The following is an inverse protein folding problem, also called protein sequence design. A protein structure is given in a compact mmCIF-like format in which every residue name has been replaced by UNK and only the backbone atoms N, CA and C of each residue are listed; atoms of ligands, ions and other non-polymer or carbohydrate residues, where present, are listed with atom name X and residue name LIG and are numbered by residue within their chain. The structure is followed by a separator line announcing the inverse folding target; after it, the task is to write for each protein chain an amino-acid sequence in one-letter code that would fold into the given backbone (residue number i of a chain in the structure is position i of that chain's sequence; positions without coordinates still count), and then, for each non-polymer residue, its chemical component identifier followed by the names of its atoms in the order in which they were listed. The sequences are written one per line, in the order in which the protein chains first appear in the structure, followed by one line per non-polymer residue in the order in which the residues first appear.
data_IF_817458412646
#
_entry.id   IF_817458412646
#
_cell.length_a   1.000
_cell.length_b   1.000
_cell.length_c   1.000
_cell.angle_alpha   90.00
_cell.angle_beta   90.00
_cell.angle_gamma   90.00
#
_symmetry.space_group_name_H-M   'P 1'
#
loop_
_entity.id
_entity.type
_entity.pdbx_description
1 polymer ?
#
# COMPACT_ATOMS: atom_id res chain seq x y z
N UNK A 1 -22.62 1.62 -5.48
CA UNK A 1 -22.92 2.81 -3.99
C UNK A 1 -22.12 3.41 -3.31
N UNK A 2 -21.36 4.67 -3.56
CA UNK A 2 -20.11 5.19 -2.78
C UNK A 2 -20.55 5.03 -1.19
N UNK A 3 -19.58 4.43 -0.65
CA UNK A 3 -19.55 4.42 1.09
C UNK A 3 -18.40 5.83 1.21
N UNK A 4 -19.34 6.60 2.62
CA UNK A 4 -18.74 8.00 3.40
C UNK A 4 -18.12 7.70 4.55
N UNK A 5 -16.84 7.24 4.69
CA UNK A 5 -16.26 7.34 6.03
C UNK A 5 -16.35 8.42 6.75
N UNK A 6 -16.30 8.62 8.40
CA UNK A 6 -16.16 8.86 9.58
C UNK A 6 -15.26 9.88 9.47
N UNK A 7 -15.16 11.49 9.19
CA UNK A 7 -13.71 12.46 9.24
C UNK A 7 -13.43 13.15 10.79
N UNK A 8 -12.61 12.78 10.88
CA UNK A 8 -12.00 13.68 12.42
C UNK A 8 -11.14 14.80 11.61
N UNK A 9 -11.73 15.60 12.46
CA UNK A 9 -11.58 16.92 12.75
C UNK A 9 -9.57 16.96 12.75
N UNK A 10 -8.74 17.38 11.92
CA UNK A 10 -7.22 17.32 11.93
C UNK A 10 -6.92 17.75 13.39
N UNK A 11 -6.99 18.83 13.98
CA UNK A 11 -6.70 19.40 15.40
C UNK A 11 -7.01 18.08 16.63
N UNK A 12 -7.49 17.98 16.61
CA UNK A 12 -8.44 16.02 17.43
C UNK A 12 -8.05 15.49 17.00
N UNK A 13 -7.36 14.71 15.24
CA UNK A 13 -6.42 13.58 15.38
C UNK A 13 -5.02 13.57 16.31
N UNK A 14 -4.57 15.16 15.56
CA UNK A 14 -3.44 15.49 16.76
C UNK A 14 -3.57 15.31 17.86
N UNK A 15 -4.15 16.30 18.66
CA UNK A 15 -4.54 15.46 19.98
C UNK A 15 -4.48 14.20 20.55
N UNK A 16 -5.64 13.41 20.10
CA UNK A 16 -5.97 11.91 19.88
C UNK A 16 -4.47 11.37 19.69
N UNK A 17 -3.29 11.82 18.62
CA UNK A 17 -2.22 11.00 18.57
C UNK A 17 -1.25 11.22 19.37
N UNK A 18 -1.11 12.66 19.66
CA UNK A 18 -0.19 12.58 20.97
C UNK A 18 -0.36 12.20 22.20
N UNK A 19 -1.60 11.68 22.33
CA UNK A 19 -1.73 10.68 23.75
C UNK A 19 -1.62 9.62 23.23
N UNK A 20 -1.42 8.89 21.97
CA UNK A 20 -2.07 7.70 21.69
C UNK A 20 -0.22 7.05 21.55
N UNK A 21 0.47 7.98 21.07
CA UNK A 21 1.96 7.37 21.13
C UNK A 21 2.98 7.23 21.87
N UNK A 22 2.84 7.16 23.28
CA UNK A 22 3.56 6.58 23.97
C UNK A 22 2.29 5.74 24.71
N UNK A 23 1.15 5.77 24.62
CA UNK A 23 0.26 4.86 25.68
C UNK A 23 0.60 3.79 25.39
N UNK A 24 0.05 2.36 26.05
CA UNK A 24 0.62 0.94 26.11
C UNK A 24 -0.76 0.90 25.00
N UNK A 25 -0.39 -0.48 24.55
CA UNK A 25 -1.53 -1.95 23.79
C UNK A 25 -2.57 -1.40 23.70
N UNK A 26 -2.33 -2.38 25.33
CA UNK A 26 -4.09 -2.68 25.62
C UNK A 26 -4.86 -1.20 26.49
N UNK A 27 -4.16 -0.01 26.46
CA UNK A 27 -4.58 0.91 26.96
C UNK A 27 -5.69 1.82 25.72
N UNK A 28 -4.97 1.10 24.53
CA UNK A 28 -5.37 1.62 23.29
C UNK A 28 -6.38 0.91 23.14
N UNK A 29 -6.44 -0.03 22.85
CA UNK A 29 -7.48 -1.28 22.48
C UNK A 29 -8.88 -0.59 23.35
N UNK A 30 -8.64 -0.54 24.51
CA UNK A 30 -9.44 -0.10 25.68
C UNK A 30 -10.48 0.73 24.85
N UNK A 31 -9.79 2.27 24.67
CA UNK A 31 -10.21 3.01 24.16
C UNK A 31 -10.74 3.06 22.81
N UNK A 32 -10.70 2.22 22.03
CA UNK A 32 -10.57 2.31 20.69
C UNK A 32 -12.24 2.21 20.42
N UNK A 33 -12.51 2.87 19.33
CA UNK A 33 -14.42 2.86 19.16
C UNK A 33 -14.55 2.93 17.71
N UNK A 34 -15.57 2.56 17.59
CA UNK A 34 -15.96 2.93 15.99
C UNK A 34 -16.99 3.97 15.97
N UNK A 35 -17.02 5.15 16.59
CA UNK A 35 -17.50 6.52 16.86
C UNK A 35 -16.97 7.26 17.44
N UNK A 36 -17.06 8.63 17.46
CA UNK A 36 -16.64 9.67 17.72
C UNK A 36 -17.05 11.05 17.49
N UNK A 37 -17.42 11.54 18.46
CA UNK A 37 -18.65 12.58 18.55
C UNK A 37 -18.29 14.09 17.32
N UNK A 38 -16.80 14.17 17.97
CA UNK A 38 -15.93 15.26 16.43
C UNK A 38 -16.50 14.84 15.58
N UNK A 39 -16.19 13.71 15.03
CA UNK A 39 -16.81 13.05 13.36
C UNK A 39 -17.73 13.70 12.58
N UNK A 40 -17.47 14.36 11.26
CA UNK A 40 -18.21 14.46 10.76
C UNK A 40 -17.94 13.75 9.29
N UNK A 41 -18.83 13.61 8.19
CA UNK A 41 -19.35 13.05 7.07
C UNK A 41 -19.33 13.63 6.14
N UNK A 42 -19.34 13.21 4.54
CA UNK A 42 -19.42 14.13 3.75
C UNK A 42 -20.75 14.38 3.41
N UNK A 43 -21.28 15.26 2.94
CA UNK A 43 -22.63 15.92 3.10
C UNK A 43 -23.63 15.36 1.90
N UNK A 44 -23.17 14.77 1.10
CA UNK A 44 -23.87 13.96 -0.13
C UNK A 44 -22.82 13.16 -1.09
N UNK A 45 -23.78 12.04 -1.66
CA UNK A 45 -23.01 11.67 -2.84
C UNK A 45 -22.49 10.17 -2.58
N UNK A 46 -23.31 9.54 -1.10
CA UNK A 46 -23.24 8.09 -1.02
C UNK A 46 -23.77 7.80 0.40
N UNK A 47 -23.79 6.78 1.42
CA UNK A 47 -24.27 6.23 2.21
C UNK A 47 -23.23 6.06 3.20
N UNK A 48 -23.78 6.65 4.67
CA UNK A 48 -22.31 6.48 5.72
C UNK A 48 -21.75 4.86 5.81
N UNK A 49 -20.99 5.10 6.16
CA UNK A 49 -20.13 3.68 7.07
C UNK A 49 -21.08 2.72 7.96
N UNK A 50 -21.42 2.30 8.00
CA UNK A 50 -22.60 1.91 9.25
C UNK A 50 -21.62 1.27 10.33
N UNK A 51 -22.11 1.48 11.93
CA UNK A 51 -21.51 1.18 12.81
C UNK A 51 -21.18 -0.73 12.87
N UNK A 52 -21.91 -1.32 12.18
CA UNK A 52 -21.79 -2.74 11.46
C UNK A 52 -20.49 -2.83 10.82
N UNK A 53 -20.13 -2.10 10.06
CA UNK A 53 -19.12 -1.91 9.06
C UNK A 53 -17.84 -2.05 9.83
N UNK A 54 -17.80 -0.70 10.54
CA UNK A 54 -16.41 -0.23 10.74
C UNK A 54 -16.02 -1.39 12.02
N UNK A 55 -17.12 -2.08 12.93
CA UNK A 55 -16.91 -2.96 13.46
C UNK A 55 -15.82 -4.37 13.06
N UNK A 56 -16.45 -4.59 11.59
CA UNK A 56 -16.25 -5.45 10.84
C UNK A 56 -15.12 -5.25 10.82
N UNK A 57 -14.21 -3.86 10.13
CA UNK A 57 -13.02 -3.47 9.38
C UNK A 57 -12.13 -3.74 10.50
N UNK A 58 -12.24 -3.20 11.85
CA UNK A 58 -11.56 -3.57 13.00
C UNK A 58 -11.12 -4.87 13.70
N UNK A 59 -12.55 -5.52 13.60
CA UNK A 59 -12.58 -6.99 13.86
C UNK A 59 -11.46 -7.86 13.16
N UNK A 60 -11.33 -7.42 11.39
CA UNK A 60 -10.31 -8.22 10.03
C UNK A 60 -9.32 -8.03 10.71
N UNK A 61 -9.04 -6.62 10.53
CA UNK A 61 -7.38 -6.06 10.45
C UNK A 61 -6.86 -6.48 12.13
N UNK A 62 -8.06 -6.85 13.33
CA UNK A 62 -7.11 -6.80 14.37
C UNK A 62 -6.80 -8.51 14.50
N UNK A 63 -8.05 -9.09 13.58
CA UNK A 63 -7.02 -10.76 13.21
C UNK A 63 -5.77 -11.20 12.58
N UNK A 64 -5.65 -9.95 11.33
CA UNK A 64 -4.83 -10.05 10.95
C UNK A 64 -3.14 -9.46 12.26
N UNK A 65 -3.44 -8.48 12.52
CA UNK A 65 -2.71 -8.12 13.38
C UNK A 65 -2.25 -9.34 14.62
N UNK A 66 -3.09 -9.95 14.87
CA UNK A 66 -2.64 -10.92 15.72
C UNK A 66 -2.21 -11.95 15.39
N UNK A 67 -2.55 -12.40 14.17
CA UNK A 67 -1.66 -13.32 13.01
C UNK A 67 0.10 -12.72 13.01
N UNK A 68 -0.04 -11.95 12.65
CA UNK A 68 0.99 -11.38 12.56
C UNK A 68 2.43 -10.49 14.22
N UNK A 69 1.60 -11.62 15.41
CA UNK A 69 1.95 -11.37 16.40
C UNK A 69 1.56 -10.45 17.41
N UNK A 70 0.33 -9.43 17.22
CA UNK A 70 -0.01 -8.51 18.25
C UNK A 70 -0.36 -9.43 19.22
N UNK A 71 -0.63 -9.22 20.33
CA UNK A 71 -0.14 -7.46 21.10
C UNK A 71 1.35 -7.19 21.04
N UNK A 72 2.38 -8.23 21.00
CA UNK A 72 3.81 -8.83 21.28
C UNK A 72 4.19 -7.91 19.96
N UNK A 73 5.62 -7.63 19.95
CA UNK A 73 6.59 -6.72 18.79
C UNK A 73 6.41 -7.57 17.59
N UNK A 74 6.47 -7.43 16.67
CA UNK A 74 6.02 -8.35 15.13
C UNK A 74 7.67 -7.64 14.71
N UNK A 75 7.72 -8.76 14.46
CA UNK A 75 9.22 -8.94 13.01
C UNK A 75 9.21 -8.11 12.03
N UNK A 76 10.10 -7.24 11.13
CA UNK A 76 9.89 -7.14 9.65
C UNK A 76 8.95 -8.00 8.78
N UNK A 77 9.45 -9.11 8.77
CA UNK A 77 8.36 -9.94 8.07
C UNK A 77 6.82 -10.05 8.41
N UNK A 78 6.76 -10.25 9.79
CA UNK A 78 5.15 -10.06 10.35
C UNK A 78 4.74 -8.89 9.67
N UNK A 79 5.29 -7.81 9.87
CA UNK A 79 4.89 -6.36 9.79
C UNK A 79 4.54 -5.84 8.03
N UNK A 80 5.61 -6.53 7.59
CA UNK A 80 5.24 -6.95 6.18
C UNK A 80 4.36 -7.64 5.22
N UNK A 81 3.77 -8.60 5.79
CA UNK A 81 3.32 -9.44 5.91
C UNK A 81 1.51 -9.06 6.32
N UNK A 82 1.37 -8.43 7.30
CA UNK A 82 0.40 -7.98 7.93
C UNK A 82 -0.11 -6.50 7.27
N UNK A 83 0.87 -5.91 6.96
CA UNK A 83 0.78 -4.34 5.71
C UNK A 83 0.15 -5.36 4.08
N UNK A 84 0.53 -6.04 3.67
CA UNK A 84 -0.02 -6.62 2.75
C UNK A 84 -1.26 -7.06 2.42
N UNK A 85 -1.94 -7.59 3.50
CA UNK A 85 -3.12 -8.55 4.01
C UNK A 85 -3.91 -7.49 4.40
N UNK A 86 -3.42 -6.38 4.84
CA UNK A 86 -4.55 -5.29 5.45
C UNK A 86 -4.79 -4.36 4.21
N UNK A 87 -3.66 -4.34 3.48
CA UNK A 87 -4.16 -3.42 1.73
C UNK A 87 -5.32 -4.24 1.01
N UNK A 88 -5.59 -5.70 1.32
CA UNK A 88 -6.33 -5.82 0.77
C UNK A 88 -7.86 -6.10 1.50
N UNK A 89 -7.60 -6.07 2.75
CA UNK A 89 -9.20 -5.93 3.52
C UNK A 89 -9.73 -4.49 3.31
N UNK A 90 -8.75 -3.26 2.95
CA UNK A 90 -8.98 -2.08 3.05
C UNK A 90 -9.99 -2.10 1.82
N UNK A 91 -9.21 -2.40 0.89
CA UNK A 91 -9.64 -2.09 -0.79
C UNK A 91 -11.02 -3.15 -1.22
N UNK A 92 -11.05 -4.27 0.16
CA UNK A 92 -12.25 -4.76 -0.22
C UNK A 92 -13.43 -3.90 0.78
N UNK A 93 -13.17 -3.79 1.78
CA UNK A 93 -14.36 -3.54 3.00
C UNK A 93 -14.50 -1.91 2.86
N UNK A 94 -13.98 -1.15 2.32
CA UNK A 94 -13.23 0.37 2.73
C UNK A 94 -13.67 0.78 0.70
N UNK A 95 -15.10 0.69 0.12
CA UNK A 95 -15.75 0.47 -1.62
C UNK A 95 -15.87 2.04 -1.11
N UNK A 96 -15.09 3.16 -1.24
CA UNK A 96 -14.62 4.56 -1.21
C UNK A 96 -14.50 4.99 -3.10
N UNK A 97 -14.94 6.23 -3.01
CA UNK A 97 -14.03 6.76 -4.38
C UNK A 97 -13.28 7.44 -4.02
N UNK A 98 -12.19 7.61 -4.61
CA UNK A 98 -11.27 8.46 -4.81
C UNK A 98 -11.20 10.12 -3.94
N UNK A 99 -12.29 10.63 -4.46
CA UNK A 99 -12.69 11.73 -3.99
C UNK A 99 -12.71 11.97 -2.45
N UNK A 100 -13.36 10.79 -1.88
CA UNK A 100 -13.53 10.31 0.01
C UNK A 100 -12.47 10.01 0.02
N UNK A 101 -11.21 9.21 -0.47
CA UNK A 101 -10.15 8.78 -0.20
C UNK A 101 -8.80 10.16 -0.18
N UNK A 102 -8.95 11.03 -0.73
CA UNK A 102 -8.06 12.17 -0.69
C UNK A 102 -8.86 12.96 1.00
N UNK A 103 -9.67 12.53 1.51
CA UNK A 103 -10.18 13.44 2.79
C UNK A 103 -9.26 12.65 3.87
N UNK A 104 -8.50 13.73 4.93
CA UNK A 104 -7.26 12.87 5.65
C UNK A 104 -7.88 12.63 6.70
N UNK A 105 -8.93 13.22 7.25
CA UNK A 105 -9.75 13.12 8.56
C UNK A 105 -10.54 11.62 8.29
N UNK A 106 -10.57 11.34 7.25
CA UNK A 106 -11.20 9.57 6.75
C UNK A 106 -10.06 8.56 7.48
N UNK A 107 -8.56 8.84 7.26
CA UNK A 107 -7.66 7.75 7.75
C UNK A 107 -6.94 8.15 8.91
N UNK A 108 -7.07 9.81 9.82
CA UNK A 108 -7.16 9.67 11.22
C UNK A 108 -8.06 9.06 11.85
N UNK A 109 -8.98 9.13 11.02
CA UNK A 109 -10.65 8.38 12.39
C UNK A 109 -10.05 7.27 12.37
N UNK A 110 -9.33 6.56 11.41
CA UNK A 110 -9.09 4.73 11.10
C UNK A 110 -7.75 5.05 12.04
N UNK A 111 -6.95 5.86 12.21
CA UNK A 111 -5.57 5.54 13.14
C UNK A 111 -5.69 6.07 14.66
N UNK A 112 -6.55 7.24 15.13
CA UNK A 112 -6.73 7.69 16.39
C UNK A 112 -7.98 7.30 16.91
N UNK A 113 -8.99 6.37 16.55
CA UNK A 113 -10.09 6.24 16.95
C UNK A 113 -10.41 4.54 16.89
N UNK A 114 -10.15 3.96 15.43
CA UNK A 114 -11.14 2.99 14.57
C UNK A 114 -9.81 2.01 15.52
N UNK A 115 -8.49 2.15 15.39
CA UNK A 115 -7.33 1.01 15.23
C UNK A 115 -6.08 1.90 15.89
N UNK A 116 -5.59 2.72 16.79
CA UNK A 116 -4.84 3.26 17.85
C UNK A 116 -4.03 2.30 18.28
N UNK A 117 -4.57 1.33 18.85
CA UNK A 117 -3.59 0.54 19.22
C UNK A 117 -2.71 -0.48 18.12
N UNK A 118 -3.08 -0.83 16.94
CA UNK A 118 -2.68 -1.63 16.30
C UNK A 118 -1.64 -1.01 15.24
N UNK A 119 -1.76 0.95 15.59
CA UNK A 119 -0.66 2.04 15.06
C UNK A 119 -0.03 1.90 16.20
N UNK A 120 -0.04 1.80 17.11
CA UNK A 120 1.05 1.53 18.06
C UNK A 120 1.89 0.16 17.94
N UNK A 121 1.47 -0.66 17.83
CA UNK A 121 1.65 -1.92 17.69
C UNK A 121 2.92 -2.16 16.73
N UNK A 122 2.15 -1.59 15.60
CA UNK A 122 3.09 -1.50 14.09
C UNK A 122 3.91 -0.61 14.11
N UNK A 123 4.62 0.27 14.63
CA UNK A 123 5.40 1.25 14.98
C UNK A 123 5.75 1.69 16.43
N UNK A 124 5.52 0.77 17.49
CA UNK A 124 6.23 1.12 18.83
C UNK A 124 7.21 0.55 18.93
N UNK A 125 7.92 0.14 18.00
CA UNK A 125 9.75 -0.43 18.04
C UNK A 125 10.08 -1.56 19.31
N UNK A 126 10.93 -2.09 19.49
CA UNK A 126 11.51 -3.67 19.92
C UNK A 126 11.30 -2.78 21.68
N UNK A 127 12.01 -0.80 22.19
CA UNK A 127 12.14 -0.59 22.87
C UNK A 127 10.85 0.32 23.46
N UNK A 128 9.43 0.39 23.02
CA UNK A 128 8.49 0.63 23.88
C UNK A 128 8.91 2.51 23.22
N UNK A 129 8.96 3.15 22.43
CA UNK A 129 9.58 4.09 21.68
C UNK A 129 8.58 4.90 21.47
N UNK A 130 8.43 6.19 21.70
CA UNK A 130 7.04 6.87 21.35
C UNK A 130 6.85 6.85 19.29
N UNK A 131 5.77 6.41 19.22
CA UNK A 131 5.19 5.92 17.72
C UNK A 131 5.07 7.65 17.25
N UNK A 132 5.70 7.69 15.72
CA UNK A 132 5.89 8.86 14.97
C UNK A 132 4.42 9.19 15.03
N UNK A 133 3.92 10.99 15.15
CA UNK A 133 2.90 11.39 15.02
C UNK A 133 2.45 11.19 13.47
N UNK A 134 3.27 11.20 12.25
CA UNK A 134 2.92 10.66 11.23
C UNK A 134 2.22 9.48 10.41
N UNK A 135 2.41 8.86 12.04
CA UNK A 135 1.69 7.36 11.93
C UNK A 135 0.07 7.19 11.81
N UNK A 136 0.05 8.13 12.97
CA UNK A 136 -1.58 8.56 13.36
C UNK A 136 -2.05 10.02 12.28
N UNK A 137 -1.20 10.88 11.84
CA UNK A 137 -1.39 11.78 11.46
C UNK A 137 -1.93 11.44 10.14
N UNK A 138 -3.06 12.27 8.96
CA UNK A 138 -3.40 11.90 7.29
C UNK A 138 -1.76 11.94 6.98
N UNK A 139 -1.72 11.26 5.65
CA UNK A 139 -0.24 11.64 4.88
C UNK A 139 0.37 10.76 4.60
N UNK A 140 1.02 10.52 3.48
CA UNK A 140 2.03 9.49 2.79
C UNK A 140 2.24 8.68 4.09
N UNK A 141 2.76 8.76 5.17
CA UNK A 141 3.30 7.91 5.99
C UNK A 141 1.98 7.32 7.30
N UNK A 142 0.82 8.01 7.25
CA UNK A 142 -0.03 7.59 7.49
C UNK A 142 -0.47 5.58 7.63
N UNK A 143 -0.46 5.08 8.50
CA UNK A 143 -0.23 3.58 8.03
C UNK A 143 -1.82 2.85 7.20
N UNK A 144 -2.88 3.51 7.33
CA UNK A 144 -3.87 3.02 6.93
C UNK A 144 -4.04 3.31 5.42
N UNK A 145 -3.62 4.89 5.78
CA UNK A 145 -3.57 5.50 3.70
C UNK A 145 -2.77 5.22 2.87
N UNK A 146 -1.70 4.80 3.43
CA UNK A 146 -0.35 4.62 2.24
C UNK A 146 -0.74 2.77 2.07
N UNK A 147 -1.78 2.29 2.64
CA UNK A 147 -1.78 1.00 2.65
C UNK A 147 -3.03 0.89 1.18
N UNK A 148 -4.37 1.70 1.59
CA UNK A 148 -5.22 1.60 0.54
C UNK A 148 -5.19 2.47 -0.56
N UNK A 149 -4.41 3.71 -0.71
CA UNK A 149 -3.60 4.05 -1.82
C UNK A 149 -2.60 3.09 -2.86
N UNK A 150 -2.07 2.11 -2.16
CA UNK A 150 -1.27 0.77 -2.84
C UNK A 150 -2.36 -0.22 -3.59
N UNK A 151 -3.43 -0.30 -2.57
CA UNK A 151 -4.44 -1.57 -3.20
C UNK A 151 -4.71 -0.66 -4.46
N UNK A 152 -5.46 0.50 -4.04
CA UNK A 152 -6.17 1.21 -5.27
C UNK A 152 -5.69 1.40 -6.36
N UNK A 153 -4.06 1.83 -6.42
CA UNK A 153 -2.62 1.78 -7.57
C UNK A 153 -2.75 0.74 -8.24
N UNK A 154 -2.54 -0.28 -7.26
CA UNK A 154 -2.26 -1.64 -7.81
C UNK A 154 -3.54 -2.64 -8.49
N UNK A 155 -4.73 -1.99 -8.38
CA UNK A 155 -5.65 -2.76 -8.59
C UNK A 155 -6.00 -2.41 -10.59
N UNK A 156 -6.15 -3.54 -10.83
CA UNK A 156 -6.54 -3.74 -12.35
C UNK A 156 -7.72 -2.83 -13.27
N UNK A 157 -7.04 -2.72 -14.52
CA UNK A 157 -8.03 -2.21 -15.05
C UNK A 157 -9.06 -3.01 -15.47
N UNK A 158 -8.82 -4.15 -15.83
CA UNK A 158 -9.92 -4.95 -16.50
C UNK A 158 -10.10 -5.89 -14.87
N UNK A 159 -11.83 -6.14 -15.20
CA UNK A 159 -12.42 -7.28 -14.19
C UNK A 159 -11.96 -8.61 -14.26
N UNK A 160 -11.50 -9.19 -13.34
CA UNK A 160 -11.44 -10.69 -13.73
C UNK A 160 -9.92 -11.18 -13.07
N UNK A 161 -8.92 -10.20 -13.21
CA UNK A 161 -7.55 -10.30 -12.53
C UNK A 161 -7.44 -10.43 -11.16
N UNK A 162 -7.26 -11.69 -10.15
CA UNK A 162 -6.93 -12.20 -9.14
C UNK A 162 -5.45 -11.60 -9.18
N UNK A 163 -5.13 -10.90 -9.45
CA UNK A 163 -3.71 -10.12 -9.38
C UNK A 163 -3.31 -9.48 -8.15
N UNK A 164 -4.42 -8.31 -7.69
CA UNK A 164 -4.20 -7.79 -6.62
C UNK A 164 -3.40 -8.38 -4.77
N UNK A 165 -4.42 -9.36 -5.12
CA UNK A 165 -3.86 -9.83 -3.50
C UNK A 165 -2.45 -10.41 -4.24
N UNK A 166 -2.11 -11.07 -4.89
CA UNK A 166 -0.82 -11.70 -5.33
C UNK A 166 0.34 -10.60 -5.50
N UNK A 167 -0.10 -9.85 -5.90
CA UNK A 167 1.19 -8.32 -6.06
C UNK A 167 1.49 -8.21 -4.55
N UNK A 168 0.38 -7.68 -4.00
CA UNK A 168 0.07 -7.03 -2.59
C UNK A 168 1.52 -7.98 -1.72
N UNK A 169 1.65 -9.25 -1.88
CA UNK A 169 1.98 -10.21 -1.17
C UNK A 169 3.48 -10.25 -1.55
N UNK A 170 3.34 -10.44 -3.30
CA UNK A 170 5.19 -10.64 -3.65
C UNK A 170 5.51 -9.70 -3.66
N UNK A 171 5.44 -7.63 -3.58
CA UNK A 171 6.05 -6.75 -3.65
C UNK A 171 6.62 -6.20 -2.47
N UNK A 172 8.09 -5.77 -2.50
CA UNK A 172 8.47 -5.89 -1.18
C UNK A 172 7.98 -3.99 -1.28
N UNK A 173 8.31 -3.32 0.06
CA UNK A 173 8.53 -2.10 0.68
C UNK A 173 9.13 -1.23 -0.74
N UNK A 174 10.35 -1.49 -0.74
CA UNK A 174 10.92 -0.30 -1.68
C UNK A 174 10.19 -0.47 -3.24
N UNK A 175 10.11 -1.50 -3.95
CA UNK A 175 9.46 -1.60 -5.17
C UNK A 175 7.99 -0.91 -5.07
N UNK A 176 7.24 -1.15 -4.03
CA UNK A 176 5.80 -0.20 -3.56
C UNK A 176 6.02 1.47 -3.66
N UNK A 177 7.04 1.70 -2.80
CA UNK A 177 7.53 3.01 -2.69
C UNK A 177 7.86 3.54 -4.25
N UNK A 178 8.53 2.69 -4.97
CA UNK A 178 9.40 3.19 -6.43
C UNK A 178 8.16 3.10 -7.43
N UNK A 179 6.98 2.29 -7.24
CA UNK A 179 5.94 2.72 -8.39
C UNK A 179 5.00 4.16 -7.53
N UNK A 180 4.99 3.98 -6.25
CA UNK A 180 4.09 5.32 -6.04
C UNK A 180 4.60 6.52 -5.99
N UNK A 181 5.49 6.59 -6.17
CA UNK A 181 6.96 7.81 -5.86
C UNK A 181 6.83 8.84 -7.30
N UNK A 182 6.00 8.26 -8.51
CA UNK A 182 6.49 8.80 -10.08
C UNK A 182 4.66 9.29 -9.95
N UNK A 183 3.63 10.91 -9.93
CA UNK A 183 2.82 11.03 -10.00
C UNK A 183 2.54 10.34 -11.45
N UNK A 184 3.07 10.72 -12.34
CA UNK A 184 2.60 11.27 -13.65
C UNK A 184 2.27 9.35 -14.22
N UNK A 185 2.49 8.78 -13.13
CA UNK A 185 2.59 6.97 -13.83
C UNK A 185 1.47 6.14 -12.50
N UNK A 186 1.58 6.84 -11.51
CA UNK A 186 0.98 6.37 -10.35
C UNK A 186 -0.91 6.84 -10.44
N UNK A 187 -0.17 7.98 -11.10
CA UNK A 187 -1.91 8.56 -11.39
C UNK A 187 -2.93 7.92 -12.66
N UNK A 188 -2.72 7.25 -13.50
CA UNK A 188 -2.64 6.67 -14.08
C UNK A 188 -3.29 5.45 -13.98
N UNK A 189 -4.76 4.88 -13.69
CA UNK A 189 -5.69 3.81 -13.08
C UNK A 189 -5.16 2.54 -14.08
N UNK A 190 -4.81 1.63 -12.97
CA UNK A 190 -4.43 0.25 -13.16
C UNK A 190 -2.57 0.52 -14.14
N UNK A 191 -2.17 1.20 -14.60
CA UNK A 191 -0.51 0.85 -15.04
C UNK A 191 0.06 0.91 -14.03
N UNK A 192 0.03 1.20 -12.57
CA UNK A 192 1.16 0.54 -11.71
C UNK A 192 0.76 -0.99 -11.21
N UNK A 193 -0.25 -1.14 -10.87
CA UNK A 193 -0.59 -3.22 -11.72
C UNK A 193 -0.04 -3.57 -12.30
N UNK A 194 -0.38 -3.15 -13.64
CA UNK A 194 0.35 -3.70 -14.83
C UNK A 194 1.59 -3.82 -14.89
N UNK A 195 2.54 -2.42 -14.52
CA UNK A 195 3.80 -2.74 -14.31
C UNK A 195 4.58 -3.62 -13.44
N UNK A 196 3.58 -3.45 -12.28
CA UNK A 196 3.83 -4.81 -11.18
C UNK A 196 3.86 -6.01 -11.52
N UNK A 197 2.95 -6.36 -12.76
CA UNK A 197 2.64 -7.74 -13.25
C UNK A 197 3.62 -8.35 -13.79
N UNK A 198 4.25 -6.87 -14.69
CA UNK A 198 5.03 -7.72 -16.16
C UNK A 198 6.06 -7.21 -15.42
N UNK A 199 7.17 -6.26 -13.91
CA UNK A 199 7.69 -6.76 -13.29
C UNK A 199 8.05 -8.15 -12.58
N UNK A 200 7.02 -8.42 -12.40
CA UNK A 200 7.38 -10.42 -11.70
C UNK A 200 7.22 -11.00 -12.30
N UNK A 201 7.25 -10.98 -13.88
CA UNK A 201 7.13 -11.81 -14.95
C UNK A 201 8.01 -11.52 -15.48
N UNK A 202 8.99 -10.37 -15.84
CA UNK A 202 9.65 -10.20 -16.39
C UNK A 202 10.93 -11.12 -15.17
N UNK A 203 11.28 -10.65 -13.95
CA UNK A 203 11.68 -11.41 -13.11
C UNK A 203 12.34 -12.87 -12.96
N UNK A 204 11.06 -13.46 -13.62
CA UNK A 204 11.10 -15.09 -13.34
C UNK A 204 11.74 -15.23 -14.70
N UNK A 205 11.36 -14.63 -15.77
CA UNK A 205 12.22 -14.56 -17.36
C UNK A 205 13.48 -14.48 -17.48
N UNK A 206 14.01 -13.41 -16.84
CA UNK A 206 15.31 -12.89 -16.91
C UNK A 206 15.97 -13.22 -15.43
N UNK A 207 16.17 -14.10 -14.80
CA UNK A 207 15.99 -14.57 -13.85
C UNK A 207 18.00 -14.33 -12.95
N UNK A 208 18.87 -13.76 -14.25
CA UNK A 208 20.08 -12.80 -13.79
C UNK A 208 20.01 -11.44 -13.82
N UNK A 209 18.75 -10.87 -13.87
CA UNK A 209 18.91 -9.58 -13.60
C UNK A 209 17.75 -9.55 -12.60
N UNK A 210 17.85 -8.33 -11.41
CA UNK A 210 17.13 -7.93 -10.23
C UNK A 210 16.32 -7.39 -10.53
N UNK A 211 15.21 -7.49 -9.95
CA UNK A 211 13.93 -6.73 -10.13
C UNK A 211 14.25 -5.29 -9.69
N UNK A 212 14.95 -4.72 -8.85
CA UNK A 212 15.45 -3.63 -8.75
C UNK A 212 16.01 -3.17 -9.72
N UNK A 213 17.04 -3.66 -10.42
CA UNK A 213 17.63 -3.23 -11.79
C UNK A 213 16.19 -2.98 -13.06
N UNK A 214 15.17 -4.03 -13.62
CA UNK A 214 14.51 -3.75 -13.99
C UNK A 214 12.98 -2.80 -13.96
N UNK A 215 13.11 -2.79 -12.75
CA UNK A 215 11.83 -1.57 -12.52
C UNK A 215 12.53 -0.22 -12.79
N UNK A 216 13.78 -0.29 -12.29
CA UNK A 216 14.47 1.22 -12.79
C UNK A 216 14.34 1.88 -14.14
N UNK A 217 15.22 0.77 -14.95
CA UNK A 217 15.22 0.79 -16.31
C UNK A 217 13.85 1.38 -17.16
N UNK A 218 13.05 0.04 -16.53
CA UNK A 218 11.29 0.26 -16.94
C UNK A 218 10.90 1.71 -16.87
N UNK A 219 11.04 2.03 -15.49
CA UNK A 219 9.99 3.31 -14.94
C UNK A 219 10.77 4.35 -15.88
N UNK A 220 12.12 4.46 -16.49
CA UNK A 220 12.55 5.46 -17.30
C UNK A 220 11.81 5.41 -19.09
N UNK A 221 11.73 4.56 -19.27
CA UNK A 221 11.00 4.49 -20.53
C UNK A 221 9.51 4.51 -20.40
N UNK A 222 8.87 4.00 -19.55
CA UNK A 222 7.36 4.14 -19.56
C UNK A 222 7.37 5.97 -19.48
N UNK A 223 8.48 6.54 -18.40
CA UNK A 223 8.41 8.07 -18.22
C UNK A 223 8.50 8.89 -19.80
N UNK A 224 9.47 8.02 -20.52
CA UNK A 224 9.54 8.75 -21.60
C UNK A 224 8.81 8.03 -22.64
N UNK A 225 8.21 7.06 -22.64
CA UNK A 225 6.82 6.94 -23.97
C UNK A 225 6.05 7.76 -23.25
N UNK A 226 5.41 8.40 -22.27
CA UNK A 226 4.29 9.23 -21.69
C UNK A 226 4.39 10.26 -22.35
N UNK A 227 5.34 10.91 -22.63
CA UNK A 227 5.80 12.14 -23.84
C UNK A 227 4.58 11.88 -25.12
N UNK A 228 4.83 10.75 -25.08
CA UNK A 228 4.42 10.41 -26.83
C UNK A 228 3.19 9.64 -26.60
N UNK A 229 2.79 8.66 -25.98
CA UNK A 229 1.75 8.27 -25.42
C UNK A 229 0.72 8.22 -24.54
N UNK A 230 -0.48 8.44 -24.36
CA UNK A 230 -1.13 8.76 -23.86
C UNK A 230 -1.96 7.24 -23.21
N UNK A 231 -0.98 6.70 -21.89
CA UNK A 231 -1.39 5.92 -21.27
C UNK A 231 -2.90 5.44 -20.85
N UNK A 232 -3.59 6.38 -20.57
CA UNK A 232 -4.90 6.27 -20.05
C UNK A 232 -5.81 6.07 -21.24
N UNK A 233 -5.75 6.13 -22.51
CA UNK A 233 -6.72 5.73 -23.63
C UNK A 233 -6.06 4.75 -24.43
N UNK A 234 -4.82 3.96 -24.01
CA UNK A 234 -4.66 2.35 -24.32
C UNK A 234 -5.88 1.60 -23.55
N UNK A 235 -6.46 1.10 -24.57
CA UNK A 235 -7.65 -0.13 -23.98
C UNK A 235 -6.59 -0.91 -22.57
N UNK A 236 -7.58 -1.63 -21.81
CA UNK A 236 -7.13 -2.26 -21.06
C UNK A 236 -6.42 -3.88 -21.36
N UNK A 237 -6.79 -4.72 -22.89
CA UNK A 237 -6.27 -5.65 -23.06
C UNK A 237 -4.65 -5.23 -23.57
N UNK A 238 -4.61 -4.01 -23.95
CA UNK A 238 -3.31 -3.43 -24.77
C UNK A 238 -1.87 -2.73 -23.75
N UNK A 239 -2.89 -2.54 -22.59
CA UNK A 239 -2.10 -2.18 -21.66
C UNK A 239 -0.87 -3.23 -21.03
N UNK A 240 -1.36 -4.45 -20.61
CA UNK A 240 -0.13 -5.20 -20.61
C UNK A 240 0.65 -6.08 -21.54
N UNK A 241 0.31 -5.79 -22.58
CA UNK A 241 1.02 -6.33 -24.05
C UNK A 241 2.50 -4.87 -23.83
N UNK A 242 1.82 -3.17 -23.80
CA UNK A 242 3.06 -2.68 -24.07
C UNK A 242 3.99 -2.67 -23.00
N UNK A 243 2.96 -2.70 -21.60
CA UNK A 243 4.44 -3.37 -19.98
C UNK A 243 5.35 -4.43 -20.42
N UNK A 244 4.89 -5.77 -21.34
CA UNK A 244 5.61 -6.31 -21.12
C UNK A 244 6.94 -6.40 -22.22
N UNK A 245 6.20 -5.51 -23.81
CA UNK A 245 7.00 -5.24 -24.97
C UNK A 245 8.29 -4.62 -23.63
N UNK A 246 7.96 -3.09 -23.03
CA UNK A 246 8.91 -2.37 -22.34
C UNK A 246 10.01 -3.23 -21.49
N UNK A 247 9.67 -4.16 -20.79
CA UNK A 247 10.28 -5.04 -19.84
C UNK A 247 11.27 -5.81 -20.69
N UNK A 248 10.28 -6.27 -21.91
CA UNK A 248 11.56 -7.07 -22.90
C UNK A 248 12.52 -6.26 -23.12
N UNK A 249 12.25 -4.75 -24.20
CA UNK A 249 13.65 -3.78 -24.29
C UNK A 249 14.42 -3.63 -23.34
N UNK A 250 14.02 -3.94 -22.01
CA UNK A 250 14.67 -3.30 -20.77
C UNK A 250 15.87 -4.25 -20.72
N UNK A 251 15.38 -5.78 -20.51
CA UNK A 251 16.16 -6.76 -20.36
C UNK A 251 17.31 -7.15 -21.65
N UNK A 252 16.89 -6.81 -22.87
CA UNK A 252 17.72 -6.94 -23.38
C UNK A 252 18.87 -5.60 -23.60
N UNK A 253 18.61 -4.40 -23.18
CA UNK A 253 19.48 -3.18 -22.84
C UNK A 253 20.16 -3.54 -21.24
N UNK A 254 20.05 -3.73 -20.73
CA UNK A 254 21.12 -4.43 -19.36
C UNK A 254 22.33 -5.05 -19.48
N UNK A 255 22.98 -5.12 -19.05
CA UNK A 255 24.35 -5.87 -19.12
C UNK A 255 24.10 -7.20 -18.34
N UNK A 256 24.10 -8.36 -18.70
CA UNK A 256 23.91 -9.65 -18.87
C UNK A 256 25.38 -9.42 -17.26
N UNK A 257 25.08 -10.18 -16.34
CA UNK A 257 26.06 -10.20 -15.85
C UNK A 257 27.22 -11.57 -15.90
N UNK A 258 28.08 -11.41 -16.71
CA UNK A 258 29.02 -12.35 -17.23
C UNK A 258 29.12 -13.58 -16.09
N UNK A 259 28.87 -14.74 -16.18
CA UNK A 259 29.39 -16.17 -15.19
C UNK A 259 30.93 -16.42 -15.95
N UNK A 260 31.60 -15.15 -15.23
CA UNK A 260 33.47 -15.45 -15.08
C UNK A 260 33.82 -15.03 -13.76
N UNK A 261 33.70 -16.36 -13.04
CA UNK A 261 34.18 -16.99 -11.78
C UNK A 261 34.38 -17.93 -11.33
N UNK A 262 34.43 -19.15 -12.09
CA UNK A 262 34.40 -20.72 -11.66
C UNK A 262 35.28 -21.69 -12.40
N UNK A 263 36.36 -20.69 -13.53
CA UNK A 263 37.24 -21.82 -13.74
C UNK A 263 38.52 -20.88 -13.65
N UNK A 264 39.22 -20.01 -12.30
CA UNK A 264 40.21 -19.71 -12.12
C UNK A 264 40.97 -20.22 -10.65
N UNK A 265 40.97 -21.46 -10.83
CA UNK A 265 41.77 -21.88 -9.86
C UNK A 265 41.96 -23.81 -10.40
N UNK A 266 42.66 -23.65 -11.38
CA UNK A 266 43.30 -25.30 -11.77
C UNK A 266 44.77 -24.92 -12.43
N UNK A 267 45.84 -24.85 -11.90
CA UNK A 267 47.15 -24.89 -12.65
C UNK A 267 48.07 -23.84 -11.81
N UNK A 268 48.88 -24.17 -11.13
CA UNK A 268 49.74 -23.77 -10.22
C UNK A 268 50.52 -24.35 -9.00
#
# INVERSE_FOLDING_TARGET
MVTLFPQLPHHIALQLADAARAASIPSLAGTASVEHPACEYTPTGGARATVAALSRLRSDLLRLAATAGYPNSASQQQAAAFDAEASIVLAQQMRMAPAEAIKGGVWEFLSCVLLPDVVRWRFGGADNAATPLERFAAGRRNVFQRLWWRAFHLAPRSPGASQLAELLRALGEDELVQLMERPSLAGIEGLPGSIAAGLLTASQTYSDLTRRQLIREAQKRFLRLSSFLSFESIASGEIDRHVKSVFEQVAASLPRQNSESALGHRDG
#
